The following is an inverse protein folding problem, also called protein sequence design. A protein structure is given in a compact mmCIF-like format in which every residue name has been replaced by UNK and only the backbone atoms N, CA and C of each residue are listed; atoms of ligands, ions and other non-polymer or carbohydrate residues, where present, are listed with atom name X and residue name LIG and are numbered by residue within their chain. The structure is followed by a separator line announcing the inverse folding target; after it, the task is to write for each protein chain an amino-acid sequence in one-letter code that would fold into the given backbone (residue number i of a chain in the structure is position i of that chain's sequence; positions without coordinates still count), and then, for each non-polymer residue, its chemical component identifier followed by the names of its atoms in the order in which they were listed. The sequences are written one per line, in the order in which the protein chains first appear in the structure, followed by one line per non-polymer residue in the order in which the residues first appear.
data_IF_735115823251
#
_entry.id   IF_735115823251
#
_cell.length_a   1.000
_cell.length_b   1.000
_cell.length_c   1.000
_cell.angle_alpha   90.00
_cell.angle_beta   90.00
_cell.angle_gamma   90.00
#
_symmetry.space_group_name_H-M   'P 1'
#
loop_
_entity.id
_entity.type
_entity.pdbx_description
1 polymer ?
#
# COMPACT_ATOMS: atom_id res chain seq x y z
N UNK A 1 -7.45 -17.23 -14.41
CA UNK A 1 -6.15 -17.35 -15.02
C UNK A 1 -5.57 -16.20 -14.30
N UNK A 2 -4.47 -15.89 -13.59
CA UNK A 2 -4.20 -14.32 -13.40
C UNK A 2 -3.14 -14.60 -13.36
N UNK A 3 -2.68 -13.12 -13.30
CA UNK A 3 -1.28 -12.61 -14.23
C UNK A 3 -0.34 -12.50 -12.96
N UNK A 4 0.46 -13.21 -12.96
CA UNK A 4 1.53 -13.08 -11.80
C UNK A 4 3.06 -12.50 -12.26
N UNK A 5 2.52 -11.13 -12.02
CA UNK A 5 4.39 -10.38 -11.89
C UNK A 5 5.51 -11.15 -11.32
N UNK A 6 6.60 -10.99 -12.45
CA UNK A 6 7.91 -11.90 -11.41
C UNK A 6 8.12 -10.57 -10.60
N UNK A 7 9.44 -11.16 -9.61
CA UNK A 7 9.57 -10.22 -8.97
C UNK A 7 9.97 -8.81 -9.62
N UNK A 8 11.03 -9.35 -10.60
CA UNK A 8 11.68 -8.32 -11.40
C UNK A 8 10.32 -7.28 -12.24
N UNK A 9 9.41 -7.46 -12.47
CA UNK A 9 8.42 -7.02 -12.97
C UNK A 9 7.65 -5.90 -11.98
N UNK A 10 8.13 -6.77 -10.86
CA UNK A 10 7.52 -5.76 -9.94
C UNK A 10 7.94 -4.99 -9.46
N UNK A 11 9.23 -4.89 -9.31
CA UNK A 11 10.40 -4.04 -8.81
C UNK A 11 10.36 -2.96 -10.18
N UNK A 12 10.00 -3.38 -11.09
CA UNK A 12 10.01 -2.21 -12.21
C UNK A 12 9.35 -1.12 -12.54
N UNK A 13 7.97 -2.05 -11.93
CA UNK A 13 6.46 -1.13 -12.11
C UNK A 13 6.53 -0.49 -11.02
N UNK A 14 7.47 -0.82 -9.33
CA UNK A 14 7.51 0.00 -8.78
C UNK A 14 8.31 1.40 -8.48
N UNK A 15 9.09 0.81 -9.08
CA UNK A 15 10.59 2.50 -9.73
C UNK A 15 9.70 2.98 -10.34
N UNK A 16 9.04 2.53 -11.62
CA UNK A 16 8.04 3.30 -12.49
C UNK A 16 7.53 4.21 -11.53
N UNK A 17 5.93 3.63 -10.91
CA UNK A 17 4.97 4.55 -10.15
C UNK A 17 6.06 5.87 -9.12
N UNK A 18 7.15 5.03 -8.41
CA UNK A 18 7.93 6.09 -7.34
C UNK A 18 8.18 7.22 -7.84
N UNK A 19 8.94 6.81 -9.48
CA UNK A 19 10.18 7.95 -9.94
C UNK A 19 8.82 8.69 -11.32
N UNK A 20 8.00 8.31 -11.49
CA UNK A 20 7.23 8.66 -12.67
C UNK A 20 5.98 9.50 -12.51
N UNK A 21 5.61 8.61 -11.80
CA UNK A 21 3.50 8.22 -11.70
C UNK A 21 3.82 9.23 -9.87
N UNK A 22 4.41 8.99 -9.25
CA UNK A 22 4.74 9.85 -7.51
C UNK A 22 5.77 10.73 -7.42
N UNK A 23 6.58 10.94 -8.76
CA UNK A 23 7.73 11.56 -8.27
C UNK A 23 8.50 11.43 -7.51
N UNK A 24 8.37 10.77 -6.04
CA UNK A 24 8.76 10.74 -4.87
C UNK A 24 10.16 11.47 -4.83
N UNK A 25 10.50 12.21 -3.85
CA UNK A 25 11.79 13.01 -3.94
C UNK A 25 12.02 12.69 -2.23
N UNK A 26 13.64 12.87 -2.20
CA UNK A 26 14.40 12.44 -0.84
C UNK A 26 13.37 13.64 0.15
N UNK A 27 13.30 12.90 1.34
CA UNK A 27 12.55 13.36 3.00
C UNK A 27 11.15 13.17 2.66
N UNK A 28 10.37 13.01 1.37
CA UNK A 28 9.39 13.29 0.94
C UNK A 28 8.51 12.54 1.70
N UNK A 29 7.02 12.40 2.15
CA UNK A 29 6.74 11.16 2.82
C UNK A 29 5.19 10.26 1.84
N UNK A 30 5.54 9.01 1.80
CA UNK A 30 4.68 8.01 0.75
C UNK A 30 3.80 7.46 1.72
N UNK A 31 2.34 7.65 1.43
CA UNK A 31 1.08 6.73 2.06
C UNK A 31 1.12 5.51 1.35
N UNK A 32 1.02 4.27 1.37
CA UNK A 32 0.48 3.48 0.48
C UNK A 32 -0.27 2.06 1.31
N UNK A 33 -1.62 3.04 0.77
CA UNK A 33 -2.88 2.51 1.01
C UNK A 33 -3.46 1.12 0.54
N UNK A 34 -3.82 -0.32 0.60
CA UNK A 34 -3.80 -1.19 0.51
C UNK A 34 -4.30 -2.59 1.15
N UNK A 35 -4.44 -3.31 0.80
CA UNK A 35 -4.89 -4.87 1.58
C UNK A 35 -3.57 -5.63 0.94
N UNK A 36 -3.76 -6.69 2.10
CA UNK A 36 -2.87 -7.70 2.51
C UNK A 36 -3.24 -8.40 0.88
N UNK A 37 -3.77 -8.68 0.15
CA UNK A 37 -3.48 -9.26 -1.50
C UNK A 37 -2.59 -8.65 -2.55
N UNK A 38 -2.36 -7.58 -1.66
CA UNK A 38 -1.15 -6.67 -2.77
C UNK A 38 -0.31 -6.77 -2.32
N UNK A 39 0.58 -7.43 -0.99
CA UNK A 39 1.53 -7.32 -0.85
C UNK A 39 3.12 -7.58 -1.50
N UNK A 40 2.41 -8.31 -2.32
CA UNK A 40 4.06 -8.17 -2.87
C UNK A 40 4.55 -6.60 -3.82
N UNK A 41 3.05 -6.17 -4.16
CA UNK A 41 3.17 -4.86 -5.00
C UNK A 41 4.10 -4.22 -3.99
N UNK A 42 3.24 -4.23 -2.87
CA UNK A 42 3.21 -3.57 -1.31
C UNK A 42 4.97 -3.46 -1.07
N UNK A 43 5.25 -4.44 -0.90
CA UNK A 43 6.81 -4.69 -1.02
C UNK A 43 7.80 -3.75 -1.80
N UNK A 44 7.38 -4.26 -2.57
CA UNK A 44 7.65 -3.40 -3.97
C UNK A 44 8.13 -1.83 -3.71
N UNK A 45 6.90 -1.32 -4.04
CA UNK A 45 6.98 -0.17 -3.76
C UNK A 45 7.24 0.69 -2.33
N UNK A 46 7.43 -0.13 -1.72
CA UNK A 46 7.87 0.36 -0.26
C UNK A 46 10.13 0.67 -0.55
N UNK A 47 10.26 -0.83 -0.91
CA UNK A 47 11.89 -0.57 -1.15
C UNK A 47 11.99 0.55 -2.10
N UNK A 48 11.44 0.71 -3.60
CA UNK A 48 11.79 1.60 -4.00
C UNK A 48 11.13 3.17 -3.74
N UNK A 49 10.49 3.26 -2.97
CA UNK A 49 10.41 4.91 -2.13
C UNK A 49 11.56 4.51 -1.36
N UNK A 50 12.42 3.67 -0.34
CA UNK A 50 13.29 4.03 -0.18
C UNK A 50 14.61 4.32 -0.19
N UNK A 51 14.57 3.91 -1.96
CA UNK A 51 16.01 3.93 -2.96
C UNK A 51 16.04 5.14 -2.95
N UNK A 52 15.30 6.05 -3.48
CA UNK A 52 14.74 7.33 -3.53
C UNK A 52 15.29 8.42 -2.00
N UNK A 53 15.04 7.72 -1.11
CA UNK A 53 15.10 8.71 0.50
C UNK A 53 13.68 9.09 0.49
N UNK A 54 12.84 8.50 -0.04
CA UNK A 54 11.57 8.87 0.52
C UNK A 54 11.28 8.32 2.11
N UNK A 55 10.55 8.21 2.30
CA UNK A 55 9.92 8.10 3.95
C UNK A 55 8.12 6.74 3.65
N UNK A 56 8.41 6.00 3.16
CA UNK A 56 7.00 5.44 3.26
C UNK A 56 6.50 4.67 4.51
N UNK A 57 5.02 4.63 4.15
CA UNK A 57 4.55 4.15 5.65
C UNK A 57 3.41 3.27 4.88
N UNK A 58 2.83 2.31 5.55
CA UNK A 58 1.67 1.41 5.10
C UNK A 58 0.89 1.35 6.09
N UNK A 59 -0.47 1.48 5.21
CA UNK A 59 -2.15 1.22 5.55
C UNK A 59 -2.21 0.28 5.38
N UNK A 60 -2.17 -0.74 5.44
CA UNK A 60 -3.01 -2.31 5.12
C UNK A 60 -4.11 -2.69 6.43
N UNK A 61 -4.80 -3.63 5.52
CA UNK A 61 -6.26 -3.66 5.54
C UNK A 61 -6.67 -5.26 5.31
N UNK A 62 -7.03 -6.34 6.00
CA UNK A 62 -7.40 -7.28 5.59
C UNK A 62 -8.61 -7.64 4.33
N UNK A 63 -8.53 -8.30 3.75
CA UNK A 63 -9.54 -8.01 2.81
C UNK A 63 -10.85 -8.97 3.54
N UNK A 64 -12.19 -7.98 3.42
CA UNK A 64 -13.38 -8.34 4.35
C UNK A 64 -13.94 -7.48 5.47
N UNK A 65 -12.66 -6.30 5.69
CA UNK A 65 -12.18 -6.11 7.04
C UNK A 65 -13.34 -5.03 7.09
N UNK A 66 -14.29 -4.22 5.93
CA UNK A 66 -14.87 -3.48 6.57
C UNK A 66 -16.26 -4.33 6.81
N UNK A 67 -16.79 -5.12 6.53
CA UNK A 67 -17.79 -6.12 6.36
C UNK A 67 -17.77 -6.47 7.62
N UNK A 68 -17.14 -7.14 8.11
CA UNK A 68 -16.85 -7.05 9.26
C UNK A 68 -17.28 -6.39 10.38
N UNK A 69 -16.54 -5.03 10.50
CA UNK A 69 -16.61 -3.56 11.34
C UNK A 69 -18.33 -3.75 11.20
N UNK A 70 -18.80 -3.76 9.83
CA UNK A 70 -20.47 -3.32 10.05
C UNK A 70 -20.68 -4.25 10.67
N UNK A 71 -20.78 -5.47 11.03
CA UNK A 71 -21.30 -6.61 11.04
C UNK A 71 -21.18 -6.64 12.59
N UNK A 72 -20.47 -6.33 12.94
CA UNK A 72 -20.35 -6.63 14.81
C UNK A 72 -20.03 -5.16 15.49
N UNK A 73 -19.18 -4.31 15.18
CA UNK A 73 -19.49 -2.63 15.69
C UNK A 73 -20.65 -1.80 16.05
N UNK A 74 -20.39 -1.32 17.21
CA UNK A 74 -21.74 -0.70 17.66
C UNK A 74 -21.61 0.89 17.17
N UNK A 75 -22.17 1.34 17.00
CA UNK A 75 -22.47 2.80 16.52
C UNK A 75 -21.33 3.95 17.00
N UNK A 76 -21.24 3.03 18.59
CA UNK A 76 -19.82 4.47 19.47
C UNK A 76 -18.60 3.53 18.64
N UNK A 77 -18.35 2.56 18.35
CA UNK A 77 -17.69 1.97 17.72
C UNK A 77 -16.83 2.72 16.37
N UNK A 78 -18.24 2.53 15.71
CA UNK A 78 -17.95 3.19 14.26
C UNK A 78 -17.72 4.71 14.27
N UNK A 79 -18.23 4.88 15.21
CA UNK A 79 -18.07 6.94 15.19
C UNK A 79 -16.61 7.19 15.77
N UNK A 80 -16.01 6.02 16.85
CA UNK A 80 -14.73 6.56 17.28
C UNK A 80 -13.66 6.70 16.14
N UNK A 81 -13.98 5.36 14.94
CA UNK A 81 -12.91 5.56 14.28
C UNK A 81 -12.26 6.99 13.40
N UNK A 82 -13.90 7.37 13.45
CA UNK A 82 -13.01 9.25 12.44
C UNK A 82 -12.13 9.74 12.97
#
# INVERSE_FOLDING_TARGET
MQNIMTEIQLEKYAALLVNYSVRLKAGERLLIDSTTLAEPLVRAIYTAALRVGGIPFTLLTFENQSNIRHQYASPEQIAAVN
#
